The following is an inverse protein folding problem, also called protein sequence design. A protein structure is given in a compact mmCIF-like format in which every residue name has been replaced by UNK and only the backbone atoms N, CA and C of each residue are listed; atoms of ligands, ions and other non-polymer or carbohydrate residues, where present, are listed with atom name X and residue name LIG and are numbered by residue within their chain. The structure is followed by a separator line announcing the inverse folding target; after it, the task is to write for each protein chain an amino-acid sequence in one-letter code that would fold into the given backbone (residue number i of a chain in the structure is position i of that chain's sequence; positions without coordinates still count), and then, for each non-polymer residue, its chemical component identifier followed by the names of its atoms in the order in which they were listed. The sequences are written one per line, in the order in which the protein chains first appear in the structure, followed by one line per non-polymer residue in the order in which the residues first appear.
data_IF_079305579306
#
_entry.id   IF_079305579306
#
_cell.length_a   1.000
_cell.length_b   1.000
_cell.length_c   1.000
_cell.angle_alpha   90.00
_cell.angle_beta   90.00
_cell.angle_gamma   90.00
#
_symmetry.space_group_name_H-M   'P 1'
#
loop_
_entity.id
_entity.type
_entity.pdbx_description
1 polymer ?
#
# COMPACT_ATOMS: atom_id res chain seq x y z
N UNK A 1 45.71 -3.15 -10.19
CA UNK A 1 45.12 -4.22 -9.47
C UNK A 1 44.55 -5.68 -10.23
N UNK A 2 45.13 -6.89 -9.88
CA UNK A 2 44.44 -7.91 -10.18
C UNK A 2 42.90 -7.99 -9.72
N UNK A 3 41.79 -8.14 -10.27
CA UNK A 3 40.63 -8.31 -9.67
C UNK A 3 40.34 -9.19 -9.29
N UNK A 4 39.40 -9.47 -7.73
CA UNK A 4 39.74 -10.45 -7.13
C UNK A 4 39.18 -11.34 -7.11
N UNK A 5 39.22 -12.61 -7.07
CA UNK A 5 38.93 -14.12 -6.97
C UNK A 5 37.67 -13.99 -7.27
N UNK A 6 36.53 -14.83 -7.90
CA UNK A 6 35.29 -15.18 -7.52
C UNK A 6 34.88 -16.18 -7.20
N UNK A 7 34.26 -16.79 -6.13
CA UNK A 7 33.30 -17.59 -5.62
C UNK A 7 32.43 -17.47 -5.72
N UNK A 8 31.13 -18.72 -5.53
CA UNK A 8 30.15 -18.92 -5.38
C UNK A 8 29.96 -19.87 -4.00
N UNK A 9 29.14 -19.18 -2.92
CA UNK A 9 29.06 -20.73 -1.98
C UNK A 9 27.38 -21.36 -1.83
N UNK A 10 27.50 -22.22 -2.05
CA UNK A 10 26.26 -23.09 -2.88
C UNK A 10 25.42 -23.21 -0.99
N UNK A 11 24.39 -23.74 -0.97
CA UNK A 11 23.84 -24.19 0.77
C UNK A 11 24.96 -25.21 1.23
N UNK A 12 24.72 -25.11 2.47
CA UNK A 12 25.51 -25.91 3.12
C UNK A 12 26.65 -25.66 3.02
N UNK A 13 27.42 -25.16 2.65
CA UNK A 13 28.80 -24.69 2.38
C UNK A 13 29.26 -23.57 2.99
N UNK A 14 30.75 -22.76 3.77
CA UNK A 14 30.93 -22.07 4.54
C UNK A 14 32.70 -22.23 3.37
N UNK A 15 33.51 -20.54 3.13
CA UNK A 15 34.57 -20.10 2.64
C UNK A 15 35.30 -19.09 3.34
N UNK A 16 36.61 -19.34 3.66
CA UNK A 16 37.42 -17.86 4.61
C UNK A 16 38.47 -17.72 3.53
N UNK A 17 38.73 -16.07 3.54
CA UNK A 17 39.96 -15.74 2.66
C UNK A 17 40.66 -14.90 3.79
N UNK A 18 42.29 -15.07 3.53
CA UNK A 18 42.95 -13.69 3.51
C UNK A 18 43.70 -12.80 2.37
N UNK A 19 43.01 -13.04 1.25
CA UNK A 19 43.84 -12.53 0.07
C UNK A 19 42.26 -12.21 -0.39
N UNK A 20 42.10 -10.59 -1.76
CA UNK A 20 40.87 -10.25 -1.49
C UNK A 20 39.81 -11.47 -2.56
N UNK A 21 38.71 -11.80 -2.31
CA UNK A 21 37.63 -12.51 -2.34
C UNK A 21 36.95 -11.82 -3.06
N UNK A 22 35.75 -12.49 -3.79
CA UNK A 22 34.29 -11.79 -3.77
C UNK A 22 33.51 -13.01 -3.75
N UNK A 23 32.69 -12.90 -2.74
CA UNK A 23 31.99 -14.05 -2.50
C UNK A 23 30.44 -13.86 -2.71
N UNK A 24 30.08 -14.77 -3.44
CA UNK A 24 28.29 -14.92 -3.50
C UNK A 24 27.40 -15.87 -3.62
N UNK A 25 26.41 -15.66 -2.99
CA UNK A 25 25.22 -16.76 -2.96
C UNK A 25 23.93 -15.96 -3.19
N UNK A 26 23.16 -17.02 -3.53
CA UNK A 26 21.58 -17.04 -3.78
C UNK A 26 20.90 -16.96 -2.80
N UNK A 27 19.99 -16.59 -2.29
CA UNK A 27 19.22 -16.71 -0.66
C UNK A 27 17.91 -17.01 -0.96
N UNK A 28 17.00 -17.65 -0.39
CA UNK A 28 15.94 -17.54 -0.25
C UNK A 28 15.03 -18.04 1.33
N UNK A 29 14.67 -18.66 1.79
CA UNK A 29 14.91 -19.53 3.29
C UNK A 29 15.71 -19.64 4.22
N UNK A 30 17.04 -19.79 3.67
CA UNK A 30 18.37 -20.30 3.85
C UNK A 30 18.85 -18.76 4.76
N UNK A 31 20.07 -18.73 5.23
CA UNK A 31 20.76 -17.83 5.68
C UNK A 31 22.30 -17.50 5.18
N UNK A 32 23.05 -16.72 5.09
CA UNK A 32 24.23 -16.60 4.76
C UNK A 32 24.55 -15.70 6.16
N UNK A 33 25.41 -15.80 6.43
CA UNK A 33 26.97 -15.10 7.50
C UNK A 33 27.91 -14.50 7.10
N UNK A 34 27.81 -13.72 6.77
CA UNK A 34 29.50 -13.34 6.43
C UNK A 34 29.98 -12.75 7.90
N UNK A 35 31.41 -12.96 7.75
CA UNK A 35 32.30 -12.13 9.08
C UNK A 35 33.35 -11.56 8.52
N UNK A 36 33.93 -10.72 9.45
CA UNK A 36 35.41 -10.14 8.90
C UNK A 36 35.93 -9.03 10.24
N UNK A 37 37.38 -9.37 9.42
CA UNK A 37 38.43 -8.91 10.52
C UNK A 37 38.77 -7.55 10.08
N UNK A 38 38.43 -6.39 9.98
CA UNK A 38 38.93 -5.22 9.41
C UNK A 38 40.40 -5.00 9.72
N UNK A 39 41.17 -5.49 10.76
CA UNK A 39 42.68 -4.49 10.82
C UNK A 39 43.32 -5.81 10.17
N UNK A 40 42.80 -7.65 10.42
CA UNK A 40 43.56 -8.81 10.04
C UNK A 40 43.07 -9.07 8.32
N UNK A 41 42.29 -8.16 7.85
CA UNK A 41 41.74 -8.37 6.30
C UNK A 41 41.50 -9.19 5.77
N UNK A 42 40.46 -10.34 6.95
CA UNK A 42 40.71 -11.69 6.54
C UNK A 42 38.79 -11.39 6.87
N UNK A 43 38.20 -12.50 5.69
CA UNK A 43 36.80 -12.14 5.45
C UNK A 43 36.19 -13.67 5.09
N UNK A 44 35.09 -13.83 5.60
CA UNK A 44 34.36 -15.21 5.44
C UNK A 44 33.15 -15.39 5.25
N UNK A 45 32.41 -16.38 4.57
CA UNK A 45 30.91 -16.43 4.51
C UNK A 45 30.42 -17.86 4.43
N UNK A 46 29.47 -18.11 5.15
CA UNK A 46 28.71 -19.41 5.05
C UNK A 46 27.05 -19.12 4.26
N UNK A 47 26.70 -20.38 4.15
CA UNK A 47 25.39 -20.40 3.44
C UNK A 47 24.44 -21.63 4.77
N UNK A 48 23.54 -21.64 5.48
CA UNK A 48 23.10 -22.50 6.24
C UNK A 48 21.40 -22.19 5.73
N UNK A 49 20.55 -23.62 6.38
CA UNK A 49 19.44 -23.62 5.74
C UNK A 49 18.38 -24.05 6.64
N UNK A 50 19.11 -24.65 7.92
CA UNK A 50 18.10 -25.18 9.19
C UNK A 50 18.85 -24.35 10.10
N UNK A 51 18.08 -23.94 11.22
CA UNK A 51 18.66 -22.93 12.41
C UNK A 51 19.66 -24.08 13.50
N UNK A 52 19.45 -24.68 13.77
CA UNK A 52 19.63 -25.66 14.62
C UNK A 52 19.63 -27.20 14.62
N UNK A 53 20.98 -27.75 14.75
CA UNK A 53 21.33 -29.84 14.68
C UNK A 53 21.10 -30.20 16.52
N UNK A 54 20.46 -30.86 16.15
CA UNK A 54 19.47 -31.55 18.05
C UNK A 54 20.28 -32.83 17.77
N UNK A 55 21.76 -32.92 17.27
CA UNK A 55 22.36 -34.12 17.87
C UNK A 55 21.98 -35.14 17.14
N UNK A 56 21.05 -35.64 16.22
CA UNK A 56 20.74 -36.57 15.67
C UNK A 56 21.53 -36.83 14.30
N UNK A 57 22.23 -37.80 13.74
CA UNK A 57 22.82 -37.73 12.24
C UNK A 57 23.96 -37.19 11.87
N UNK A 58 24.59 -37.38 10.66
CA UNK A 58 25.70 -35.98 10.75
C UNK A 58 25.76 -34.94 10.64
N UNK A 59 26.55 -34.80 11.60
CA UNK A 59 26.42 -32.60 12.02
C UNK A 59 27.12 -32.17 10.32
N UNK A 60 26.51 -31.13 9.84
CA UNK A 60 26.92 -30.71 9.12
C UNK A 60 26.85 -28.80 8.85
N UNK A 61 27.53 -28.00 7.87
CA UNK A 61 27.40 -26.85 8.02
C UNK A 61 25.88 -26.30 6.95
N UNK A 62 24.95 -27.28 6.95
CA UNK A 62 23.39 -26.41 6.61
C UNK A 62 22.92 -26.61 7.46
N UNK A 63 23.31 -26.45 9.29
CA UNK A 63 22.71 -26.03 10.41
C UNK A 63 23.34 -24.60 10.93
N UNK A 64 22.85 -23.89 11.30
CA UNK A 64 23.20 -22.44 11.36
C UNK A 64 24.33 -22.44 12.85
N UNK A 65 23.82 -23.25 14.13
CA UNK A 65 25.10 -23.52 14.72
C UNK A 65 26.27 -24.36 14.49
N UNK A 66 26.36 -24.89 13.65
CA UNK A 66 27.29 -25.54 13.05
C UNK A 66 27.80 -24.99 12.12
N UNK A 67 27.22 -24.32 11.05
CA UNK A 67 27.52 -23.35 10.20
C UNK A 67 28.38 -21.98 10.86
N UNK A 68 27.61 -21.10 11.56
CA UNK A 68 28.68 -20.58 12.30
C UNK A 68 30.07 -20.83 13.06
N UNK A 69 29.86 -21.63 13.87
CA UNK A 69 31.46 -22.17 14.65
C UNK A 69 32.18 -22.43 13.83
N UNK A 70 32.10 -23.26 12.47
CA UNK A 70 33.06 -23.76 11.56
C UNK A 70 33.27 -22.68 10.79
N UNK A 71 32.67 -21.41 10.61
CA UNK A 71 33.34 -20.42 9.80
C UNK A 71 33.99 -19.47 11.12
N UNK A 72 33.80 -19.37 11.92
CA UNK A 72 34.65 -18.57 13.24
C UNK A 72 36.29 -19.68 13.14
N UNK A 73 36.17 -20.92 13.89
CA UNK A 73 36.98 -21.26 13.79
C UNK A 73 38.02 -21.69 12.13
N UNK A 74 37.26 -21.49 11.18
CA UNK A 74 38.23 -21.35 9.93
C UNK A 74 39.09 -20.11 9.69
N UNK A 75 38.14 -19.08 10.39
CA UNK A 75 38.62 -16.82 10.50
C UNK A 75 39.62 -17.38 11.23
N UNK A 76 39.56 -18.19 12.17
CA UNK A 76 40.63 -17.82 13.61
C UNK A 76 41.69 -18.48 13.36
N UNK A 77 41.63 -20.09 12.40
CA UNK A 77 43.13 -20.48 11.70
C UNK A 77 43.73 -19.51 10.72
N UNK A 78 43.08 -18.75 10.09
CA UNK A 78 43.77 -17.52 9.11
C UNK A 78 43.95 -16.63 9.98
N UNK A 79 44.29 -16.15 11.31
CA UNK A 79 44.53 -15.41 12.00
C UNK A 79 43.73 -14.02 13.00
N UNK A 80 42.16 -14.19 12.48
CA UNK A 80 42.00 -13.34 13.29
C UNK A 80 41.82 -13.37 14.60
N UNK A 81 41.32 -12.15 15.24
CA UNK A 81 41.01 -12.27 16.83
C UNK A 81 39.25 -12.37 16.76
N UNK A 82 38.92 -13.33 17.65
CA UNK A 82 36.89 -13.48 18.19
C UNK A 82 36.63 -11.61 18.07
N UNK A 83 37.25 -11.60 18.83
CA UNK A 83 37.05 -9.93 19.69
C UNK A 83 36.43 -9.31 18.54
N UNK A 84 37.45 -9.43 17.09
CA UNK A 84 37.71 -7.87 16.24
C UNK A 84 36.94 -7.94 15.28
N UNK A 85 36.07 -9.27 15.26
CA UNK A 85 35.16 -9.94 14.18
C UNK A 85 33.82 -9.18 14.29
N UNK A 86 33.30 -9.10 12.87
CA UNK A 86 32.36 -8.10 12.60
C UNK A 86 31.06 -9.24 11.35
N UNK A 87 29.89 -8.83 12.00
CA UNK A 87 29.27 -9.86 11.46
C UNK A 87 27.90 -9.30 10.54
N UNK A 88 27.78 -9.32 9.30
CA UNK A 88 26.59 -9.21 8.89
C UNK A 88 25.75 -10.12 7.92
N UNK A 89 24.06 -10.48 8.75
CA UNK A 89 23.42 -11.76 8.36
C UNK A 89 22.86 -11.63 6.84
N UNK A 90 22.36 -12.13 6.20
CA UNK A 90 21.46 -12.03 5.19
C UNK A 90 20.76 -13.08 4.81
N UNK A 91 19.39 -12.90 4.04
CA UNK A 91 18.56 -14.25 4.24
C UNK A 91 17.25 -14.32 5.33
N UNK A 92 16.95 -15.55 5.33
CA UNK A 92 15.88 -15.92 6.33
C UNK A 92 14.71 -15.14 5.77
N UNK A 93 14.28 -15.29 4.23
CA UNK A 93 12.79 -15.26 3.96
C UNK A 93 12.13 -16.04 3.72
N UNK A 94 10.75 -16.18 4.72
CA UNK A 94 10.47 -17.36 4.43
C UNK A 94 9.74 -17.60 3.04
N UNK A 95 10.33 -18.81 2.72
CA UNK A 95 10.13 -19.07 1.13
C UNK A 95 8.88 -20.30 0.99
N UNK A 96 8.59 -20.55 2.53
CA UNK A 96 7.38 -21.94 2.61
C UNK A 96 7.09 -21.61 3.76
N UNK A 97 5.82 -22.21 3.55
CA UNK A 97 5.14 -22.44 4.65
C UNK A 97 5.33 -23.59 5.59
N UNK A 98 6.24 -23.94 6.14
CA UNK A 98 6.43 -25.00 6.72
C UNK A 98 5.97 -24.80 8.39
N UNK A 99 4.52 -25.45 8.21
CA UNK A 99 4.05 -25.94 9.26
C UNK A 99 4.67 -26.71 10.69
N UNK A 100 5.94 -26.20 11.14
CA UNK A 100 6.11 -26.31 12.53
C UNK A 100 7.74 -25.78 13.26
N UNK A 101 7.02 -24.98 13.92
CA UNK A 101 7.35 -24.67 15.74
C UNK A 101 8.84 -24.67 15.47
N UNK A 102 9.78 -23.66 14.87
CA UNK A 102 11.05 -23.24 15.02
C UNK A 102 11.24 -21.93 15.61
N UNK A 103 11.28 -21.50 16.62
CA UNK A 103 11.93 -20.45 17.42
C UNK A 103 11.90 -19.09 16.37
N UNK A 104 10.85 -18.06 16.47
CA UNK A 104 10.66 -17.06 15.71
C UNK A 104 11.62 -15.96 16.70
N UNK A 105 12.31 -15.16 15.76
CA UNK A 105 12.65 -14.10 16.55
C UNK A 105 11.76 -13.24 15.85
N UNK A 106 10.63 -12.44 17.08
CA UNK A 106 9.30 -11.47 16.59
C UNK A 106 8.81 -11.74 15.35
N UNK A 107 7.70 -12.21 15.19
CA UNK A 107 7.51 -12.11 13.63
C UNK A 107 7.23 -10.31 13.26
N UNK A 108 6.86 -9.41 14.18
CA UNK A 108 6.11 -8.63 13.71
C UNK A 108 7.11 -7.16 14.70
N UNK A 109 7.84 -6.63 14.19
CA UNK A 109 8.63 -5.19 14.81
C UNK A 109 7.63 -4.33 15.29
N UNK A 110 7.31 -3.64 16.33
CA UNK A 110 6.42 -2.24 16.20
C UNK A 110 7.12 -1.65 17.17
N UNK A 111 6.67 -0.07 16.61
CA UNK A 111 7.04 0.97 17.52
C UNK A 111 6.23 1.71 17.93
N UNK A 112 6.04 2.06 19.11
CA UNK A 112 5.32 3.23 19.90
C UNK A 112 5.51 4.38 20.21
N UNK A 113 4.91 5.50 19.82
CA UNK A 113 4.98 6.90 19.41
C UNK A 113 3.82 7.67 20.27
N UNK A 114 4.34 8.29 21.56
CA UNK A 114 3.23 8.36 22.16
C UNK A 114 4.00 9.56 23.15
N UNK A 115 3.38 10.89 23.66
CA UNK A 115 4.36 11.76 24.25
C UNK A 115 4.27 11.63 25.93
N UNK A 116 3.35 10.89 26.70
CA UNK A 116 3.16 9.98 27.84
C UNK A 116 4.00 8.82 28.05
N UNK A 117 4.80 8.80 28.97
CA UNK A 117 5.57 7.49 29.18
C UNK A 117 4.55 6.80 29.97
N UNK A 118 3.64 7.19 30.64
CA UNK A 118 2.34 6.40 31.33
C UNK A 118 2.34 5.25 30.28
N UNK A 119 1.36 5.96 29.07
CA UNK A 119 0.95 5.19 27.47
C UNK A 119 1.92 4.67 27.34
N UNK A 120 3.00 4.94 26.65
CA UNK A 120 3.86 4.08 26.41
C UNK A 120 4.36 2.93 26.91
N UNK A 121 4.53 2.85 28.23
CA UNK A 121 4.74 1.72 29.48
C UNK A 121 3.48 0.83 29.55
N UNK A 122 2.56 1.69 29.28
CA UNK A 122 0.70 0.74 29.50
C UNK A 122 0.94 -0.39 28.16
N UNK A 123 1.15 0.69 26.97
CA UNK A 123 0.92 -0.27 25.05
C UNK A 123 1.99 -0.76 24.94
N UNK A 124 3.12 -1.05 25.42
CA UNK A 124 4.54 -1.88 25.89
C UNK A 124 3.88 -2.89 26.72
N UNK A 125 3.66 -3.16 28.08
CA UNK A 125 3.00 -4.59 28.51
C UNK A 125 2.22 -5.17 27.85
N UNK A 126 0.97 -4.51 27.05
CA UNK A 126 -0.07 -4.76 26.30
C UNK A 126 0.28 -5.75 25.64
N UNK A 127 1.25 -5.13 24.27
CA UNK A 127 1.90 -5.20 23.42
C UNK A 127 2.99 -6.49 23.39
N UNK A 128 3.77 -6.70 24.69
CA UNK A 128 4.11 -7.81 24.82
C UNK A 128 3.84 -9.07 25.51
N UNK A 129 2.42 -9.02 26.08
CA UNK A 129 2.18 -9.87 26.47
C UNK A 129 1.50 -10.86 25.01
N UNK A 130 1.78 -10.72 23.50
CA UNK A 130 1.48 -11.63 22.64
C UNK A 130 3.41 -11.71 21.84
N UNK A 131 3.51 -13.07 22.08
CA UNK A 131 4.99 -14.05 21.83
C UNK A 131 5.52 -13.47 20.17
N UNK A 132 4.64 -13.44 19.47
CA UNK A 132 4.71 -13.18 18.19
C UNK A 132 4.65 -11.31 17.58
N UNK A 133 5.01 -10.68 18.79
CA UNK A 133 5.01 -8.89 18.35
C UNK A 133 6.51 -8.85 19.65
N UNK A 134 7.72 -7.91 18.69
CA UNK A 134 8.26 -7.28 19.48
C UNK A 134 8.42 -5.91 19.11
N UNK A 135 8.18 -5.21 20.82
CA UNK A 135 8.59 -3.30 20.40
C UNK A 135 9.73 -3.53 20.59
N UNK A 136 10.06 -2.67 19.37
CA UNK A 136 11.61 -2.60 18.64
C UNK A 136 11.94 -1.06 19.16
N UNK A 137 11.09 0.16 19.73
CA UNK A 137 11.10 1.29 20.23
C UNK A 137 10.42 1.77 20.33
N UNK A 138 10.68 3.05 21.56
CA UNK A 138 9.53 4.01 22.50
C UNK A 138 9.86 4.85 21.69
N UNK A 139 9.05 6.07 21.48
CA UNK A 139 9.62 7.36 21.40
C UNK A 139 8.57 8.54 22.05
N UNK A 140 9.15 9.51 22.47
CA UNK A 140 8.03 11.00 22.94
C UNK A 140 8.01 11.50 22.16
N UNK A 141 8.24 11.54 20.70
CA UNK A 141 8.26 12.99 19.51
C UNK A 141 8.62 12.20 18.49
N UNK A 142 8.04 12.79 17.07
CA UNK A 142 8.17 12.41 15.63
C UNK A 142 9.62 12.32 15.61
N UNK A 143 10.79 13.01 16.39
CA UNK A 143 12.35 12.95 16.00
C UNK A 143 12.66 11.77 16.53
N UNK A 144 12.91 11.68 17.78
CA UNK A 144 12.76 10.29 18.00
C UNK A 144 12.47 9.04 17.37
N UNK A 145 11.40 9.35 17.34
CA UNK A 145 10.63 8.01 16.34
C UNK A 145 11.41 7.66 14.62
N UNK A 146 11.82 9.35 14.28
CA UNK A 146 12.51 8.93 13.10
C UNK A 146 13.89 8.39 13.43
N UNK A 147 14.94 9.00 14.49
CA UNK A 147 15.48 8.25 14.72
C UNK A 147 16.20 6.84 14.94
N UNK A 148 15.02 6.08 15.80
CA UNK A 148 15.13 4.73 15.97
C UNK A 148 14.69 4.04 14.97
N UNK A 149 13.84 4.49 13.54
CA UNK A 149 13.36 4.23 12.25
C UNK A 149 14.72 4.23 11.44
N UNK A 150 15.41 5.14 11.37
CA UNK A 150 16.84 4.82 10.91
C UNK A 150 17.86 3.94 11.46
N UNK A 151 17.43 2.92 12.35
CA UNK A 151 18.44 2.14 13.49
C UNK A 151 17.97 0.88 12.67
N UNK A 152 16.43 0.68 12.82
CA UNK A 152 15.44 -0.48 12.77
C UNK A 152 13.93 0.15 12.46
N UNK A 153 13.96 -0.44 10.95
CA UNK A 153 12.87 0.13 10.18
C UNK A 153 11.56 -0.58 10.95
N UNK A 154 10.23 -0.22 11.86
CA UNK A 154 9.21 -1.46 12.28
C UNK A 154 8.41 -1.36 11.05
N UNK A 155 8.09 -2.84 11.81
CA UNK A 155 6.80 -3.11 10.50
C UNK A 155 5.29 -2.57 10.96
N UNK A 156 4.81 -1.82 11.94
CA UNK A 156 3.57 -1.35 12.45
C UNK A 156 4.55 -0.20 13.25
N UNK A 157 3.61 1.04 13.23
CA UNK A 157 3.50 2.09 14.27
C UNK A 157 2.39 2.28 14.62
N UNK A 158 2.26 2.40 16.05
CA UNK A 158 1.21 3.08 17.07
C UNK A 158 1.88 4.65 17.07
N UNK A 159 0.57 5.78 17.13
CA UNK A 159 0.67 6.75 16.66
C UNK A 159 -0.16 7.43 17.93
N UNK A 160 0.40 8.21 18.39
CA UNK A 160 -0.59 9.65 18.90
C UNK A 160 -0.66 11.03 18.04
N UNK A 161 -1.87 11.40 18.30
CA UNK A 161 -1.90 12.82 17.25
C UNK A 161 -1.43 13.69 17.97
N UNK A 162 -1.53 14.02 19.39
CA UNK A 162 -1.52 15.03 20.15
C UNK A 162 0.17 15.11 20.89
N UNK A 163 1.02 15.27 19.99
CA UNK A 163 2.37 15.35 20.91
C UNK A 163 3.08 16.66 20.44
N UNK A 164 3.99 17.40 21.11
CA UNK A 164 5.40 18.45 21.05
C UNK A 164 5.93 18.28 20.15
N UNK A 165 6.05 19.94 19.96
CA UNK A 165 7.50 19.93 18.50
C UNK A 165 6.24 19.88 17.32
N UNK A 166 6.18 18.40 16.72
CA UNK A 166 5.74 17.76 15.62
C UNK A 166 4.12 17.35 15.67
N UNK A 167 2.86 17.50 15.49
CA UNK A 167 1.54 17.08 15.66
C UNK A 167 2.17 15.07 14.69
N UNK A 168 1.13 14.43 15.38
CA UNK A 168 0.85 13.37 14.81
C UNK A 168 0.73 13.21 13.41
N UNK A 169 -0.09 13.70 12.74
CA UNK A 169 -0.72 13.99 11.49
C UNK A 169 0.42 14.00 10.47
N UNK A 170 1.54 15.20 10.92
CA UNK A 170 2.16 16.03 10.26
C UNK A 170 3.82 14.83 9.90
N UNK A 171 3.87 13.86 11.10
CA UNK A 171 4.69 13.26 11.08
C UNK A 171 4.44 11.68 10.49
N UNK A 172 3.00 11.75 10.48
CA UNK A 172 2.38 10.48 9.43
C UNK A 172 2.09 10.79 7.91
N UNK A 173 1.94 11.98 7.99
CA UNK A 173 2.27 12.02 6.15
C UNK A 173 3.36 12.29 5.46
N UNK A 174 4.33 13.02 6.80
CA UNK A 174 6.02 12.75 5.95
C UNK A 174 6.56 11.32 5.96
N UNK A 175 6.11 10.71 6.90
CA UNK A 175 6.70 9.18 7.21
C UNK A 175 5.61 8.16 5.79
N UNK A 176 4.62 8.59 5.47
CA UNK A 176 3.64 8.03 4.46
C UNK A 176 4.40 8.09 2.98
N UNK A 177 5.20 9.86 2.81
CA UNK A 177 5.42 10.47 1.87
C UNK A 177 6.98 9.71 1.59
N UNK A 178 7.62 9.17 2.78
CA UNK A 178 9.11 8.94 2.29
C UNK A 178 9.31 7.77 2.36
N UNK A 179 8.64 6.60 3.60
CA UNK A 179 8.67 5.75 3.71
C UNK A 179 7.41 4.59 4.17
N UNK A 180 6.43 4.34 3.26
CA UNK A 180 5.37 4.27 3.69
C UNK A 180 5.14 2.67 4.43
N UNK A 181 4.86 2.76 6.20
CA UNK A 181 4.87 1.85 7.19
C UNK A 181 3.18 2.10 7.40
N UNK A 182 2.69 0.81 7.77
CA UNK A 182 1.45 0.49 8.51
C UNK A 182 1.51 1.71 9.97
N UNK A 183 0.57 2.90 10.11
CA UNK A 183 0.38 3.29 11.17
C UNK A 183 -1.08 2.85 11.98
N UNK A 184 -0.87 2.81 13.13
CA UNK A 184 -2.42 2.72 14.12
C UNK A 184 -1.97 3.96 14.40
N UNK A 185 -3.32 5.22 14.40
CA UNK A 185 -3.14 6.17 15.28
C UNK A 185 -3.80 5.81 16.62
N UNK A 186 -3.06 6.41 17.90
CA UNK A 186 -4.10 5.89 19.04
C UNK A 186 -4.06 7.17 19.85
N UNK A 187 -5.92 7.52 20.24
CA UNK A 187 -5.95 9.05 20.11
C UNK A 187 -7.04 8.95 21.73
N UNK A 188 -6.90 10.09 22.32
CA UNK A 188 -7.82 10.42 23.55
C UNK A 188 -8.96 10.78 23.20
N UNK A 189 -10.16 10.03 22.52
CA UNK A 189 -11.61 11.00 22.04
C UNK A 189 -11.89 11.78 22.96
N UNK A 190 -11.82 13.01 21.78
CA UNK A 190 -12.72 14.26 22.47
C UNK A 190 -13.79 14.77 21.09
N UNK A 191 -14.28 16.07 21.07
CA UNK A 191 -15.27 16.31 20.01
C UNK A 191 -14.58 16.53 19.05
N UNK A 192 -13.61 17.01 19.17
CA UNK A 192 -12.24 17.62 17.97
C UNK A 192 -12.05 16.36 17.25
N UNK A 193 -11.98 15.08 17.99
CA UNK A 193 -11.25 13.92 16.84
C UNK A 193 -11.65 13.74 16.19
N UNK A 194 -13.31 13.95 15.41
CA UNK A 194 -13.93 13.59 14.32
C UNK A 194 -13.00 13.79 13.76
N UNK A 195 -12.98 15.46 13.00
CA UNK A 195 -11.92 15.49 11.59
C UNK A 195 -10.81 14.92 12.20
N UNK A 196 -9.77 15.18 13.01
CA UNK A 196 -8.49 14.71 12.97
C UNK A 196 -8.27 13.46 12.80
N UNK A 197 -9.21 12.39 13.42
CA UNK A 197 -9.57 10.76 12.53
C UNK A 197 -9.25 11.09 10.87
N UNK A 198 -10.43 11.81 10.65
CA UNK A 198 -10.68 11.84 8.80
C UNK A 198 -9.29 11.90 8.36
N UNK A 199 -8.89 13.22 9.06
CA UNK A 199 -6.99 13.18 8.39
C UNK A 199 -6.32 12.24 8.38
N UNK A 200 -6.44 11.67 9.72
CA UNK A 200 -5.07 10.29 9.69
C UNK A 200 -5.79 9.19 8.75
N UNK A 201 -6.92 9.39 8.38
CA UNK A 201 -7.15 7.97 7.89
C UNK A 201 -6.89 8.68 6.27
N UNK A 202 -6.87 9.89 5.81
CA UNK A 202 -6.48 10.44 4.43
C UNK A 202 -4.52 10.29 4.62
N UNK A 203 -4.25 10.41 5.44
CA UNK A 203 -2.70 10.85 5.46
C UNK A 203 -2.24 8.89 5.53
N UNK A 204 -2.65 8.29 5.42
CA UNK A 204 -2.39 6.72 5.60
C UNK A 204 -2.72 6.08 6.63
N UNK A 205 -3.16 6.53 7.91
CA UNK A 205 -3.43 5.50 8.85
C UNK A 205 -4.58 4.73 8.81
N UNK A 206 -4.15 2.68 8.99
CA UNK A 206 -4.53 1.94 9.05
C UNK A 206 -6.12 1.71 9.63
N UNK A 207 -6.02 2.13 11.02
CA UNK A 207 -6.43 1.96 11.94
C UNK A 207 -6.78 3.42 13.25
N UNK A 208 -7.89 3.33 13.28
CA UNK A 208 -7.63 4.50 14.72
C UNK A 208 -8.43 3.74 16.00
N UNK A 209 -7.69 3.68 16.80
CA UNK A 209 -7.90 3.46 18.32
C UNK A 209 -8.16 4.32 19.36
N UNK A 210 -9.32 4.04 20.60
CA UNK A 210 -8.94 4.64 21.86
C UNK A 210 -7.62 4.41 22.38
N UNK A 211 -6.92 5.59 22.98
CA UNK A 211 -6.41 5.45 24.42
C UNK A 211 -6.91 3.84 25.45
N UNK A 212 -5.56 2.70 25.75
CA UNK A 212 -6.89 2.35 26.73
C UNK A 212 -6.83 2.78 28.04
N UNK A 213 -7.18 2.58 28.81
CA UNK A 213 -7.62 3.56 30.27
C UNK A 213 -6.73 2.64 31.15
N UNK A 214 -6.10 3.11 32.09
CA UNK A 214 -5.08 2.90 33.22
C UNK A 214 -4.63 1.64 33.07
N UNK A 215 -3.53 1.47 34.11
CA UNK A 215 -3.07 -0.37 34.37
C UNK A 215 -3.78 -0.49 35.39
N UNK A 216 -4.63 -1.66 35.14
CA UNK A 216 -5.22 -2.63 36.00
C UNK A 216 -7.01 -2.35 35.42
N UNK A 217 -7.16 -1.39 35.23
CA UNK A 217 -8.49 -0.91 34.88
C UNK A 217 -8.96 -1.90 33.61
N UNK A 218 -8.03 -1.97 32.40
CA UNK A 218 -8.35 -2.61 31.45
C UNK A 218 -8.43 -4.35 31.62
N UNK A 219 -9.77 -4.59 30.41
CA UNK A 219 -9.78 -6.17 30.19
C UNK A 219 -9.01 -6.83 29.29
N UNK A 220 -8.96 -7.93 29.32
CA UNK A 220 -8.39 -8.88 28.66
C UNK A 220 -9.12 -8.78 27.11
N UNK A 221 -10.29 -8.28 26.89
CA UNK A 221 -10.77 -8.27 25.74
C UNK A 221 -10.10 -7.06 25.11
N UNK A 222 -9.69 -5.89 25.77
CA UNK A 222 -9.24 -4.72 24.87
C UNK A 222 -7.73 -4.85 24.83
N UNK A 223 -7.18 -5.61 25.28
CA UNK A 223 -5.89 -5.61 25.41
C UNK A 223 -5.84 -7.23 23.62
N UNK A 224 -6.66 -8.07 24.21
CA UNK A 224 -6.47 -8.44 22.70
C UNK A 224 -6.96 -8.05 21.57
N UNK A 225 -8.08 -7.14 21.56
CA UNK A 225 -8.58 -5.98 20.38
C UNK A 225 -7.46 -5.59 19.54
N UNK A 226 -6.31 -4.55 20.83
CA UNK A 226 -5.71 -3.59 20.49
C UNK A 226 -4.58 -4.52 19.70
N UNK A 227 -3.90 -5.79 20.04
CA UNK A 227 -3.44 -6.93 19.64
C UNK A 227 -3.49 -7.36 18.39
N UNK A 228 -4.66 -7.36 17.80
CA UNK A 228 -5.53 -8.37 16.93
C UNK A 228 -5.60 -7.11 15.47
N UNK A 229 -5.76 -5.62 16.13
CA UNK A 229 -5.32 -4.67 15.17
C UNK A 229 -4.08 -4.03 14.75
N UNK A 230 -3.16 -4.51 15.70
CA UNK A 230 -1.79 -4.59 14.82
C UNK A 230 -1.27 -5.74 14.33
N UNK A 231 -2.08 -6.84 13.94
CA UNK A 231 -1.53 -8.04 13.39
C UNK A 231 -2.56 -7.82 12.74
N UNK A 232 -3.73 -7.20 12.15
CA UNK A 232 -3.65 -6.62 10.83
C UNK A 232 -3.50 -5.69 10.23
N UNK A 233 -3.01 -4.64 10.70
CA UNK A 233 -2.42 -3.60 10.25
C UNK A 233 -0.99 -4.00 9.81
N UNK A 234 -0.46 -5.12 10.03
CA UNK A 234 1.21 -5.95 10.02
C UNK A 234 0.19 -6.39 8.59
N UNK A 235 -0.42 -7.30 8.23
CA UNK A 235 -1.39 -8.29 7.63
C UNK A 235 -1.56 -6.84 6.09
N UNK A 236 -2.16 -5.93 6.11
CA UNK A 236 -1.70 -5.05 5.08
C UNK A 236 -0.75 -4.32 4.68
N UNK A 237 0.67 -4.60 5.46
CA UNK A 237 1.69 -4.49 4.84
C UNK A 237 1.62 -5.68 3.90
N UNK A 238 1.51 -6.91 4.34
CA UNK A 238 2.21 -7.78 4.02
C UNK A 238 0.95 -8.41 2.14
N UNK A 239 0.11 -7.68 2.21
CA UNK A 239 -0.95 -7.96 1.10
C UNK A 239 0.36 -6.79 0.12
N UNK A 240 0.77 -5.76 0.52
CA UNK A 240 1.49 -5.05 -0.72
C UNK A 240 2.94 -5.10 -0.69
N UNK A 241 3.56 -6.30 0.11
CA UNK A 241 4.86 -6.87 -0.02
C UNK A 241 4.34 -8.66 -0.35
N UNK A 242 3.88 -9.08 -0.53
CA UNK A 242 3.91 -10.60 -0.66
C UNK A 242 5.04 -10.91 -2.15
N UNK A 243 5.73 -11.65 -2.38
CA UNK A 243 7.05 -11.59 -2.98
C UNK A 243 6.53 -13.09 -3.62
N UNK A 244 5.07 -13.37 -4.96
CA UNK A 244 4.56 -13.79 -5.80
C UNK A 244 6.21 -13.97 -6.31
N UNK A 245 6.00 -15.48 -6.90
CA UNK A 245 6.88 -15.63 -8.25
C UNK A 245 6.56 -14.43 -9.25
N UNK A 246 7.77 -13.44 -9.42
CA UNK A 246 7.41 -12.74 -10.14
C UNK A 246 7.91 -13.36 -12.27
N UNK A 247 6.76 -14.41 -12.42
CA UNK A 247 6.11 -14.19 -13.05
C UNK A 247 5.51 -12.85 -13.45
N UNK A 248 6.16 -11.90 -13.79
CA UNK A 248 5.40 -10.89 -14.65
C UNK A 248 4.29 -10.80 -15.34
N UNK A 249 3.23 -10.93 -14.39
CA UNK A 249 2.18 -11.18 -14.96
C UNK A 249 1.53 -9.81 -16.03
N UNK A 250 1.39 -10.49 -16.83
CA UNK A 250 1.41 -9.21 -18.21
C UNK A 250 0.30 -8.41 -17.49
N UNK A 251 0.68 -7.07 -18.33
CA UNK A 251 0.00 -6.60 -17.64
C UNK A 251 -1.66 -6.49 -18.06
N UNK A 252 -2.66 -6.96 -17.16
CA UNK A 252 -3.93 -7.27 -17.91
C UNK A 252 -4.31 -5.94 -18.33
N UNK A 253 -5.20 -5.93 -19.37
CA UNK A 253 -6.00 -4.74 -19.54
C UNK A 253 -7.37 -5.39 -19.51
N UNK A 254 -8.56 -3.64 -19.46
CA UNK A 254 -9.58 -3.92 -19.74
C UNK A 254 -10.68 -5.39 -20.55
N UNK A 255 -9.69 -5.95 -21.25
CA UNK A 255 -9.73 -6.92 -21.88
C UNK A 255 -10.29 -8.24 -20.99
N UNK A 256 -9.44 -8.43 -20.09
CA UNK A 256 -9.57 -9.33 -18.98
C UNK A 256 -10.74 -9.17 -18.16
N UNK A 257 -11.42 -8.25 -18.05
CA UNK A 257 -12.70 -8.05 -17.33
C UNK A 257 -13.68 -7.91 -18.25
N UNK A 258 -13.70 -6.58 -19.39
CA UNK A 258 -14.75 -6.79 -20.26
C UNK A 258 -14.17 -6.30 -21.96
N UNK A 259 -14.62 -7.16 -22.88
CA UNK A 259 -14.79 -7.47 -23.97
C UNK A 259 -14.62 -5.84 -24.76
N UNK A 260 -14.03 -5.04 -25.70
CA UNK A 260 -13.99 -4.23 -26.27
C UNK A 260 -14.82 -4.54 -27.34
N UNK A 261 -16.12 -3.74 -27.64
CA UNK A 261 -17.09 -3.78 -28.26
C UNK A 261 -16.96 -2.98 -29.25
N UNK A 262 -16.56 -3.52 -30.69
CA UNK A 262 -16.58 -2.77 -32.42
C UNK A 262 -17.98 -2.52 -33.03
N UNK A 263 -19.20 -3.33 -32.45
CA UNK A 263 -19.77 -3.27 -32.87
C UNK A 263 -21.37 -3.37 -32.11
N UNK A 264 -21.71 -1.97 -31.85
CA UNK A 264 -23.15 -1.67 -31.89
C UNK A 264 -23.40 -0.18 -31.54
N UNK A 265 -23.78 0.17 -32.83
CA UNK A 265 -24.19 1.45 -33.45
C UNK A 265 -25.70 1.41 -32.68
N UNK A 266 -26.12 0.26 -32.36
CA UNK A 266 -27.98 0.24 -32.49
C UNK A 266 -28.15 0.54 -30.64
N UNK A 267 -28.69 1.02 -30.11
CA UNK A 267 -29.06 1.40 -29.06
C UNK A 267 -28.75 1.90 -27.99
N UNK A 268 -27.57 3.07 -28.17
CA UNK A 268 -27.26 3.99 -27.73
C UNK A 268 -28.76 5.06 -26.96
N UNK A 269 -28.64 5.08 -25.27
CA UNK A 269 -29.56 5.48 -24.79
C UNK A 269 -29.51 7.27 -25.15
N UNK A 270 -30.12 8.26 -25.21
CA UNK A 270 -30.42 9.78 -25.00
C UNK A 270 -29.90 10.03 -23.65
N UNK A 271 -29.76 9.45 -22.86
CA UNK A 271 -29.00 9.38 -21.09
C UNK A 271 -27.84 9.76 -20.97
N UNK A 272 -27.42 11.08 -21.21
CA UNK A 272 -25.96 10.79 -20.58
C UNK A 272 -25.46 10.63 -19.32
N UNK A 273 -24.01 10.76 -19.26
CA UNK A 273 -23.37 9.67 -17.91
C UNK A 273 -22.13 10.10 -17.63
N UNK A 274 -21.72 10.83 -16.81
CA UNK A 274 -20.56 10.64 -16.47
C UNK A 274 -19.51 10.32 -15.93
N UNK A 275 -17.97 10.00 -16.71
CA UNK A 275 -17.29 8.62 -15.38
C UNK A 275 -16.26 9.53 -15.24
N UNK A 276 -15.28 9.58 -14.26
CA UNK A 276 -14.34 9.96 -13.70
C UNK A 276 -13.30 9.57 -13.15
N UNK A 277 -12.52 9.00 -13.31
CA UNK A 277 -10.57 7.99 -12.64
C UNK A 277 -10.10 9.45 -11.83
N UNK A 278 -9.42 9.17 -10.80
CA UNK A 278 -8.39 9.36 -10.13
C UNK A 278 -7.82 8.57 -9.23
N UNK A 279 -6.87 8.83 -8.85
CA UNK A 279 -5.77 8.22 -7.31
C UNK A 279 -4.94 9.09 -6.79
N UNK A 280 -3.91 8.81 -7.06
CA UNK A 280 -2.88 10.03 -5.77
C UNK A 280 -3.17 11.55 -6.26
N UNK A 281 -3.54 11.85 -4.99
CA UNK A 281 -4.16 13.58 -4.77
C UNK A 281 -5.49 13.66 -5.89
N UNK A 282 -6.15 12.49 -5.69
CA UNK A 282 -7.89 12.39 -6.43
C UNK A 282 -8.81 13.10 -4.84
N UNK A 283 -8.83 12.55 -4.21
CA UNK A 283 -9.38 12.84 -3.17
C UNK A 283 -9.73 14.38 -2.99
N UNK A 284 -8.82 15.38 -2.92
CA UNK A 284 -8.72 16.84 -3.22
C UNK A 284 -9.69 17.65 -4.01
N UNK A 285 -9.08 16.52 -5.03
CA UNK A 285 -9.46 17.11 -6.56
C UNK A 285 -10.86 16.32 -7.03
N UNK A 286 -11.60 15.65 -6.38
CA UNK A 286 -13.01 15.18 -6.64
C UNK A 286 -13.84 16.01 -5.46
N UNK A 287 -13.35 16.26 -4.42
CA UNK A 287 -13.89 17.22 -3.65
C UNK A 287 -13.98 18.56 -4.34
N UNK A 288 -12.82 19.31 -4.87
CA UNK A 288 -13.02 20.67 -5.46
C UNK A 288 -13.84 20.39 -6.63
N UNK A 289 -13.83 19.53 -7.57
CA UNK A 289 -14.81 19.63 -8.62
C UNK A 289 -16.18 19.21 -8.74
N UNK A 290 -16.37 18.24 -7.00
CA UNK A 290 -18.15 17.57 -6.88
C UNK A 290 -18.92 18.86 -6.19
N UNK A 291 -17.91 19.81 -5.14
CA UNK A 291 -18.50 20.21 -4.01
C UNK A 291 -19.43 21.95 -4.58
N UNK A 292 -18.87 22.18 -6.33
CA UNK A 292 -19.71 23.61 -6.71
C UNK A 292 -21.17 22.97 -7.73
N UNK A 293 -21.29 21.56 -8.35
CA UNK A 293 -22.42 20.95 -8.17
C UNK A 293 -23.37 21.15 -7.70
N UNK A 294 -24.76 20.99 -8.48
CA UNK A 294 -25.91 21.05 -8.34
C UNK A 294 -26.58 19.93 -8.20
N UNK A 295 -27.65 19.54 -7.47
CA UNK A 295 -28.67 18.30 -7.98
C UNK A 295 -29.27 18.20 -9.50
N UNK A 296 -29.06 19.36 -10.65
CA UNK A 296 -29.27 18.94 -11.73
C UNK A 296 -28.38 18.44 -12.60
N UNK A 297 -27.08 18.30 -11.90
CA UNK A 297 -25.84 17.69 -12.33
C UNK A 297 -26.04 16.31 -13.15
N UNK A 298 -25.73 15.54 -14.46
CA UNK A 298 -25.99 14.67 -14.83
C UNK A 298 -25.47 13.50 -13.72
N UNK A 299 -25.60 12.43 -13.86
CA UNK A 299 -25.16 11.30 -13.12
C UNK A 299 -23.60 10.82 -12.91
N UNK A 300 -23.12 10.69 -12.16
CA UNK A 300 -22.05 10.54 -12.29
C UNK A 300 -21.37 9.00 -11.38
N UNK A 301 -20.73 8.09 -11.60
CA UNK A 301 -19.27 7.71 -11.41
C UNK A 301 -18.03 7.40 -11.68
N UNK A 302 -17.53 7.08 -10.20
CA UNK A 302 -16.33 7.51 -9.99
C UNK A 302 -15.37 6.50 -9.82
N UNK A 303 -14.59 6.00 -10.01
CA UNK A 303 -13.19 5.10 -9.75
C UNK A 303 -11.85 6.29 -9.23
N UNK A 304 -12.14 6.05 -7.49
CA UNK A 304 -10.89 6.54 -6.82
C UNK A 304 -9.86 5.44 -6.70
N UNK A 305 -8.90 5.09 -6.70
CA UNK A 305 -7.95 4.30 -6.34
C UNK A 305 -7.40 4.50 -5.03
N UNK A 306 -8.00 3.76 -4.26
CA UNK A 306 -8.20 3.62 -2.38
C UNK A 306 -8.99 1.90 -2.28
N UNK A 307 -8.31 1.48 -0.84
CA UNK A 307 -8.54 0.11 -1.16
C UNK A 307 -9.65 0.17 -0.17
N UNK A 308 -10.64 -0.68 0.34
CA UNK A 308 -11.60 -1.18 0.62
C UNK A 308 -12.21 -1.05 1.64
N UNK A 309 -11.28 -0.63 2.48
CA UNK A 309 -11.86 -0.07 3.67
C UNK A 309 -11.64 1.28 3.97
N UNK A 310 -11.67 2.23 3.11
CA UNK A 310 -11.84 3.71 2.77
C UNK A 310 -12.68 4.63 1.93
N UNK A 311 -13.40 3.55 1.02
CA UNK A 311 -14.01 3.98 0.02
C UNK A 311 -15.58 4.08 0.60
N UNK A 312 -16.09 3.66 1.62
CA UNK A 312 -17.74 4.19 2.18
C UNK A 312 -17.11 5.65 2.86
N UNK A 313 -16.11 5.49 3.77
CA UNK A 313 -15.63 6.70 4.54
C UNK A 313 -15.50 8.11 3.68
N UNK A 314 -15.17 7.76 2.45
CA UNK A 314 -14.78 9.01 1.59
C UNK A 314 -16.28 9.01 0.99
N UNK A 315 -16.97 8.31 0.46
CA UNK A 315 -18.33 8.66 -0.33
C UNK A 315 -19.22 9.44 0.82
N UNK A 316 -19.41 8.95 2.27
CA UNK A 316 -20.01 9.74 2.87
C UNK A 316 -19.41 10.89 3.32
N UNK A 317 -18.12 11.66 3.67
CA UNK A 317 -17.45 12.94 3.42
C UNK A 317 -17.80 13.28 2.42
N UNK A 318 -17.97 13.23 1.15
CA UNK A 318 -18.33 14.23 -0.07
C UNK A 318 -19.91 14.63 0.68
N UNK A 319 -20.35 13.11 0.47
CA UNK A 319 -21.94 13.56 0.67
C UNK A 319 -22.21 14.20 1.78
N UNK A 320 -21.15 14.68 3.16
CA UNK A 320 -22.00 15.79 3.68
C UNK A 320 -21.69 16.86 3.53
N UNK A 321 -19.97 17.12 2.37
CA UNK A 321 -19.47 18.15 2.26
C UNK A 321 -19.94 19.03 0.96
N UNK A 322 -20.70 18.23 0.09
CA UNK A 322 -21.24 18.49 -1.34
C UNK A 322 -22.74 18.85 -1.33
N UNK A 323 -23.93 19.45 -2.18
CA UNK A 323 -25.29 19.52 -2.14
C UNK A 323 -25.69 18.22 -3.45
N UNK A 324 -24.68 17.58 -4.18
CA UNK A 324 -25.11 16.34 -4.82
C UNK A 324 -24.85 15.64 -3.78
N UNK A 325 -25.78 14.40 -4.15
CA UNK A 325 -25.72 13.02 -3.30
C UNK A 325 -24.90 12.23 -3.68
N UNK A 326 -24.29 11.62 -2.62
CA UNK A 326 -22.83 10.92 -2.23
C UNK A 326 -23.04 9.82 -2.13
N UNK A 327 -22.80 8.03 -2.85
CA UNK A 327 -22.67 7.20 -1.50
C UNK A 327 -21.61 6.40 -2.36
N UNK A 328 -21.04 5.75 -1.72
CA UNK A 328 -20.50 4.11 -2.52
C UNK A 328 -21.33 3.08 -3.14
N UNK A 329 -20.72 2.66 -4.55
CA UNK A 329 -21.72 2.14 -4.78
C UNK A 329 -22.17 0.63 -4.41
N UNK A 330 -23.87 0.48 -4.78
CA UNK A 330 -23.82 -1.45 -4.13
C UNK A 330 -24.02 -1.89 -5.63
N UNK A 331 -24.46 -3.03 -6.05
CA UNK A 331 -24.44 -3.67 -7.36
C UNK A 331 -25.73 -3.28 -7.17
N UNK A 332 -26.25 -2.96 -8.83
CA UNK A 332 -27.31 -2.58 -9.02
C UNK A 332 -27.89 -1.45 -9.02
N UNK A 333 -27.10 -0.03 -8.35
CA UNK A 333 -27.67 0.98 -7.95
C UNK A 333 -27.79 1.77 -9.51
N UNK A 334 -28.48 2.28 -9.43
CA UNK A 334 -29.20 3.21 -10.49
C UNK A 334 -28.41 4.51 -10.25
N UNK A 335 -27.60 4.74 -11.71
CA UNK A 335 -27.24 5.74 -11.85
C UNK A 335 -28.51 7.18 -12.31
N UNK A 336 -28.43 7.82 -10.98
CA UNK A 336 -29.70 9.18 -11.19
C UNK A 336 -28.77 10.13 -11.55
N UNK A 337 -29.34 11.55 -12.06
CA UNK A 337 -29.21 12.63 -11.88
C UNK A 337 -28.86 12.91 -10.57
N UNK A 338 -27.72 14.46 -10.24
CA UNK A 338 -27.69 15.05 -9.18
C UNK A 338 -27.62 14.02 -8.04
N UNK A 339 -26.56 12.81 -8.93
CA UNK A 339 -26.06 11.78 -7.80
C UNK A 339 -24.31 11.08 -8.19
N UNK A 340 -23.58 10.93 -7.19
CA UNK A 340 -22.35 10.16 -7.45
C UNK A 340 -22.12 9.39 -6.97
N UNK A 341 -21.88 8.02 -7.67
CA UNK A 341 -21.87 7.09 -7.13
C UNK A 341 -19.84 6.44 -6.98
N UNK A 342 -19.39 6.17 -6.13
CA UNK A 342 -18.00 5.77 -5.96
C UNK A 342 -17.77 4.44 -5.71
N UNK A 343 -17.10 4.01 -6.67
CA UNK A 343 -16.62 2.43 -7.01
C UNK A 343 -16.28 2.03 -5.48
N UNK A 344 -16.42 1.28 -4.65
CA UNK A 344 -16.08 0.02 -3.49
C UNK A 344 -14.75 -0.47 -3.82
N UNK A 345 -13.84 -0.36 -3.05
CA UNK A 345 -12.43 -0.92 -3.09
C UNK A 345 -12.44 -2.46 -2.77
N UNK A 346 -11.40 -3.19 -3.25
CA UNK A 346 -11.44 -3.94 -3.87
C UNK A 346 -12.58 -4.98 -5.18
N UNK A 347 -13.41 -4.24 -5.76
CA UNK A 347 -14.27 -4.82 -6.64
C UNK A 347 -14.33 -3.57 -7.65
N UNK A 348 -14.13 -4.04 -8.91
CA UNK A 348 -14.46 -3.32 -10.72
C UNK A 348 -15.66 -3.06 -10.70
N UNK A 349 -16.11 -1.78 -10.74
CA UNK A 349 -17.35 -0.62 -11.46
C UNK A 349 -17.28 -0.68 -12.47
N UNK A 350 -18.23 -1.30 -13.12
CA UNK A 350 -18.86 -1.00 -14.94
C UNK A 350 -20.18 -0.74 -14.58
N UNK A 351 -20.43 0.23 -15.74
CA UNK A 351 -22.09 0.88 -15.97
C UNK A 351 -22.26 -0.73 -17.16
N UNK A 352 -23.81 -0.89 -16.91
CA UNK A 352 -24.70 -1.73 -17.56
C UNK A 352 -26.16 -0.94 -18.25
N UNK A 353 -26.59 -1.55 -19.03
CA UNK A 353 -27.96 -0.30 -19.58
C UNK A 353 -28.73 -2.02 -19.04
N UNK A 354 -29.85 -1.26 -18.08
CA UNK A 354 -31.08 -2.45 -18.26
C UNK A 354 -32.58 -1.12 -18.50
N UNK A 355 -33.34 -1.98 -19.67
CA UNK A 355 -34.40 -1.12 -19.94
C UNK A 355 -33.76 0.24 -20.34
N UNK A 356 -34.21 1.40 -20.26
CA UNK A 356 -33.59 2.99 -20.19
C UNK A 356 -33.24 3.35 -19.52
N UNK A 357 -32.49 2.73 -18.38
CA UNK A 357 -31.46 2.79 -17.23
C UNK A 357 -30.29 2.49 -16.94
N UNK A 358 -28.96 3.27 -16.80
CA UNK A 358 -28.01 2.82 -16.09
C UNK A 358 -28.14 2.85 -14.91
N UNK A 359 -27.30 1.10 -14.51
CA UNK A 359 -26.97 0.76 -13.18
C UNK A 359 -25.48 0.18 -13.68
N UNK A 360 -25.00 0.27 -12.10
CA UNK A 360 -23.58 -0.03 -11.74
C UNK A 360 -23.73 -1.62 -11.66
N UNK A 361 -22.56 -2.03 -11.92
CA UNK A 361 -22.35 -3.75 -11.80
C UNK A 361 -20.92 -3.75 -11.05
N UNK A 362 -20.63 -4.63 -9.91
CA UNK A 362 -19.80 -4.86 -9.17
C UNK A 362 -19.42 -6.17 -9.59
N UNK A 363 -18.03 -5.87 -10.26
CA UNK A 363 -17.27 -7.67 -10.46
C UNK A 363 -16.09 -7.58 -9.73
N UNK A 364 -16.20 -8.71 -9.04
CA UNK A 364 -14.97 -9.49 -8.87
C UNK A 364 -14.31 -10.46 -9.58
N UNK A 365 -13.21 -9.93 -10.14
CA UNK A 365 -12.07 -10.04 -11.30
C UNK A 365 -10.88 -9.58 -11.30
N UNK A 366 -9.61 -10.01 -11.75
CA UNK A 366 -8.33 -9.97 -11.46
C UNK A 366 -8.04 -8.24 -11.59
N UNK A 367 -7.07 -7.70 -11.12
CA UNK A 367 -6.49 -6.30 -11.47
C UNK A 367 -6.38 -6.05 -12.74
N UNK A 368 -6.99 -5.11 -12.87
CA UNK A 368 -6.54 -4.51 -14.80
C UNK A 368 -5.85 -3.03 -14.18
N UNK A 369 -4.29 -3.05 -14.63
CA UNK A 369 -3.35 -2.43 -14.62
C UNK A 369 -2.72 -2.03 -13.22
N UNK A 370 -2.89 -3.10 -12.71
CA UNK A 370 -2.73 -3.75 -11.10
C UNK A 370 -3.51 -2.85 -10.22
N UNK A 371 -4.68 -2.48 -10.57
CA UNK A 371 -5.53 -1.28 -9.47
C UNK A 371 -7.08 -2.60 -10.18
N UNK A 372 -8.02 -2.04 -8.18
CA UNK A 372 -9.02 -2.95 -8.18
C UNK A 372 -9.73 -2.04 -7.48
N UNK A 373 -10.52 -1.11 -7.54
CA UNK A 373 -10.85 -0.92 -8.28
C UNK A 373 -10.33 -0.15 -9.50
N UNK A 374 -10.41 -0.14 -11.01
CA UNK A 374 -9.63 0.17 -12.20
C UNK A 374 -10.07 1.33 -13.24
N UNK A 375 -9.68 2.43 -13.63
CA UNK A 375 -10.26 2.90 -14.15
C UNK A 375 -10.64 2.61 -16.09
N UNK A 376 -9.76 2.03 -16.35
CA UNK A 376 -9.66 1.60 -17.84
C UNK A 376 -10.69 0.60 -17.82
N UNK A 377 -11.47 -0.39 -16.86
CA UNK A 377 -12.72 -1.33 -16.48
C UNK A 377 -14.18 -0.45 -16.55
N UNK A 378 -14.03 0.84 -15.89
CA UNK A 378 -15.21 1.81 -16.02
C UNK A 378 -15.47 2.25 -17.23
N UNK A 379 -14.33 2.73 -17.66
CA UNK A 379 -14.06 3.75 -19.26
C UNK A 379 -14.92 3.03 -19.98
N UNK A 380 -14.12 1.78 -19.99
CA UNK A 380 -14.75 0.66 -21.52
C UNK A 380 -15.89 0.72 -21.37
N UNK A 381 -16.57 -0.01 -20.25
CA UNK A 381 -18.08 -0.31 -19.64
C UNK A 381 -18.94 0.63 -19.78
N UNK A 382 -18.23 2.30 -20.00
CA UNK A 382 -19.14 3.79 -20.37
C UNK A 382 -18.68 3.73 -21.93
N UNK A 383 -17.48 3.35 -22.18
CA UNK A 383 -17.39 3.31 -24.15
C UNK A 383 -18.15 2.61 -24.58
N UNK A 384 -18.98 0.88 -24.08
CA UNK A 384 -19.56 -0.10 -24.66
C UNK A 384 -20.94 0.57 -24.71
N UNK A 385 -21.60 1.31 -23.83
CA UNK A 385 -22.77 1.26 -23.21
C UNK A 385 -23.46 2.52 -23.66
N UNK A 386 -22.48 3.82 -23.24
CA UNK A 386 -22.83 4.83 -23.00
C UNK A 386 -22.63 5.11 -24.95
N UNK A 387 -21.58 5.69 -25.20
CA UNK A 387 -20.86 5.94 -26.13
C UNK A 387 -20.77 7.14 -26.12
N UNK A 388 -20.79 8.25 -27.29
CA UNK A 388 -20.74 9.26 -27.26
C UNK A 388 -21.72 10.40 -26.83
N UNK A 389 -22.53 9.98 -26.27
CA UNK A 389 -23.49 10.78 -24.72
C UNK A 389 -23.04 10.58 -23.56
N UNK A 390 -21.63 10.07 -23.57
CA UNK A 390 -20.53 9.89 -22.13
C UNK A 390 -20.04 11.28 -22.33
N UNK A 391 -19.56 11.52 -21.01
CA UNK A 391 -17.95 12.49 -21.01
C UNK A 391 -17.03 11.43 -19.30
N UNK A 392 -15.98 11.12 -20.30
CA UNK A 392 -14.71 10.63 -19.23
C UNK A 392 -13.80 11.87 -19.07
N UNK A 393 -13.70 11.66 -17.45
CA UNK A 393 -12.69 12.75 -16.92
C UNK A 393 -11.90 11.72 -16.21
N UNK A 394 -10.17 12.14 -16.65
CA UNK A 394 -9.67 11.77 -16.29
C UNK A 394 -8.36 12.95 -15.08
N UNK A 395 -8.41 12.64 -13.89
CA UNK A 395 -8.06 13.23 -12.74
C UNK A 395 -6.18 13.06 -12.29
N UNK A 396 -5.77 13.86 -11.70
CA UNK A 396 -4.50 13.65 -10.87
C UNK A 396 -4.23 12.17 -10.41
N UNK A 397 -3.16 11.62 -10.41
CA UNK A 397 -2.74 10.31 -10.08
C UNK A 397 -1.76 9.75 -10.84
N UNK A 398 -1.10 8.43 -9.98
CA UNK A 398 0.14 7.91 -10.42
C UNK A 398 -0.39 6.68 -11.58
N UNK A 399 0.85 6.45 -12.40
CA UNK A 399 0.56 5.85 -13.54
C UNK A 399 -0.37 5.74 -14.36
N UNK A 400 -1.09 4.95 -15.11
CA UNK A 400 -1.52 5.30 -16.78
C UNK A 400 -2.87 4.36 -16.69
N UNK A 401 -3.71 4.00 -15.52
CA UNK A 401 -4.74 3.75 -15.74
C UNK A 401 -6.10 4.37 -15.81
N UNK A 402 -6.67 4.00 -17.11
CA UNK A 402 -7.57 5.23 -17.15
C UNK A 402 -7.38 5.67 -18.65
N UNK A 403 -5.74 5.89 -18.67
CA UNK A 403 -5.67 6.19 -20.35
C UNK A 403 -6.12 5.55 -21.78
N UNK A 404 -5.84 4.45 -21.49
CA UNK A 404 -6.51 3.52 -22.45
C UNK A 404 -8.66 3.77 -23.06
N UNK A 405 -8.89 3.26 -22.13
CA UNK A 405 -10.21 3.52 -21.51
C UNK A 405 -10.93 4.81 -21.72
N UNK A 406 -10.25 5.83 -21.52
CA UNK A 406 -10.31 7.08 -21.82
C UNK A 406 -10.30 7.83 -23.87
N UNK A 407 -9.39 6.95 -24.60
CA UNK A 407 -9.20 7.13 -25.55
C UNK A 407 -10.32 5.72 -25.71
N UNK A 408 -10.54 4.58 -25.66
CA UNK A 408 -11.39 4.27 -25.96
C UNK A 408 -12.89 4.51 -26.01
N UNK A 409 -13.17 6.08 -24.93
CA UNK A 409 -14.46 6.75 -25.04
C UNK A 409 -14.07 7.82 -26.12
N UNK A 410 -12.94 8.57 -26.52
CA UNK A 410 -12.76 9.24 -27.29
C UNK A 410 -13.22 8.52 -28.92
N UNK A 411 -12.96 7.49 -28.88
CA UNK A 411 -13.13 6.64 -30.32
C UNK A 411 -14.42 6.25 -30.56
N UNK A 412 -15.17 6.50 -29.17
CA UNK A 412 -17.01 6.07 -29.48
C UNK A 412 -17.35 8.05 -29.62
N UNK A 413 -16.63 8.63 -29.95
CA UNK A 413 -17.13 10.20 -30.25
C UNK A 413 -17.46 11.35 -28.79
N UNK A 414 -17.42 10.46 -27.14
CA UNK A 414 -17.58 10.96 -25.99
C UNK A 414 -16.47 12.11 -25.60
N UNK A 415 -17.34 13.22 -24.96
CA UNK A 415 -16.15 14.15 -24.67
C UNK A 415 -15.32 13.56 -23.63
N UNK A 416 -13.74 13.78 -23.71
CA UNK A 416 -12.74 13.63 -23.12
C UNK A 416 -11.63 14.44 -22.20
N UNK A 417 -11.85 14.49 -21.10
CA UNK A 417 -10.73 15.40 -20.43
C UNK A 417 -9.79 15.41 -19.44
N UNK A 418 -8.60 15.33 -19.46
CA UNK A 418 -7.99 15.32 -18.67
C UNK A 418 -7.57 16.85 -17.49
N UNK A 419 -6.94 16.49 -16.57
CA UNK A 419 -6.69 17.37 -15.61
C UNK A 419 -5.42 18.35 -15.97
N UNK A 420 -4.93 19.17 -15.62
CA UNK A 420 -3.77 20.15 -16.40
C UNK A 420 -2.77 19.68 -15.84
N UNK A 421 -1.64 19.84 -16.18
CA UNK A 421 -0.46 19.59 -15.00
C UNK A 421 -0.52 20.54 -14.03
N UNK A 422 -0.84 21.75 -13.80
CA UNK A 422 -0.61 22.75 -12.77
C UNK A 422 -1.62 22.94 -11.77
N UNK A 423 -2.92 21.94 -11.73
CA UNK A 423 -3.56 21.46 -10.84
C UNK A 423 -3.21 20.46 -9.98
N UNK A 424 -2.67 19.65 -11.11
CA UNK A 424 -2.49 17.47 -10.51
C UNK A 424 -1.46 18.07 -9.35
N UNK A 425 -1.86 16.97 -8.30
CA UNK A 425 -0.48 16.97 -7.26
C UNK A 425 0.60 15.91 -8.20
N UNK A 426 -0.41 14.94 -8.70
CA UNK A 426 0.83 14.04 -9.27
C UNK A 426 0.52 13.99 -10.96
N UNK A 427 1.18 14.22 -11.68
CA UNK A 427 0.87 14.52 -13.36
C UNK A 427 1.35 13.22 -14.02
N UNK A 428 0.59 12.07 -13.39
CA UNK A 428 0.96 10.86 -14.13
C UNK A 428 0.03 9.81 -15.01
N UNK A 429 -1.47 9.80 -14.48
CA UNK A 429 -2.61 9.56 -15.30
C UNK A 429 -2.84 10.46 -16.44
N UNK A 430 -3.13 11.72 -16.19
CA UNK A 430 -3.63 12.66 -17.11
C UNK A 430 -2.45 12.55 -18.57
N UNK A 431 -1.19 13.01 -18.24
CA UNK A 431 -0.36 12.80 -18.70
C UNK A 431 -0.27 11.76 -19.61
N UNK A 432 -0.23 10.30 -19.34
CA UNK A 432 -0.37 9.60 -20.00
C UNK A 432 -1.82 9.20 -21.38
N UNK A 433 -2.99 9.76 -20.75
CA UNK A 433 -3.99 10.00 -21.65
C UNK A 433 -3.65 10.45 -22.47
N UNK A 434 -2.78 12.09 -22.39
CA UNK A 434 -2.47 13.31 -23.17
C UNK A 434 -1.37 12.53 -24.61
N UNK A 435 -0.73 11.76 -24.04
CA UNK A 435 0.49 10.93 -24.46
C UNK A 435 -0.44 10.13 -25.87
N UNK A 436 -1.03 9.13 -25.31
CA UNK A 436 -1.84 8.47 -26.27
C UNK A 436 -2.95 8.98 -27.15
N UNK A 437 -3.05 10.28 -26.85
CA UNK A 437 -3.68 11.17 -27.86
C UNK A 437 -5.36 10.90 -27.08
N UNK A 438 -5.82 9.97 -25.73
CA UNK A 438 -7.05 10.23 -25.49
C UNK A 438 -7.78 10.74 -25.00
N UNK A 439 -7.13 12.70 -24.98
CA UNK A 439 -7.41 13.64 -24.44
C UNK A 439 -8.42 14.56 -25.78
N UNK A 440 -9.29 15.09 -25.48
CA UNK A 440 -10.38 16.56 -25.93
C UNK A 440 -10.09 17.95 -25.22
N UNK A 441 -9.90 17.84 -23.85
CA UNK A 441 -9.80 18.83 -23.50
C UNK A 441 -8.80 19.08 -22.34
N UNK A 442 -7.82 19.57 -22.02
CA UNK A 442 -6.91 19.51 -20.92
C UNK A 442 -7.15 21.17 -20.33
N UNK A 443 -8.07 20.33 -18.85
CA UNK A 443 -8.57 21.91 -18.47
C UNK A 443 -8.05 21.97 -16.65
N UNK A 444 -8.09 23.17 -16.32
CA UNK A 444 -7.95 23.05 -14.75
C UNK A 444 -9.15 22.74 -13.92
N UNK A 445 -8.75 21.94 -12.65
CA UNK A 445 -9.91 21.92 -12.48
C UNK A 445 -10.89 22.42 -11.80
N UNK A 446 -10.95 24.12 -12.06
CA UNK A 446 -12.44 24.33 -11.84
C UNK A 446 -13.02 24.86 -12.59
N UNK A 447 -12.43 24.62 -14.15
CA UNK A 447 -12.76 24.72 -15.37
C UNK A 447 -13.64 23.22 -15.95
N UNK A 448 -12.76 22.04 -15.32
CA UNK A 448 -13.99 20.92 -14.95
C UNK A 448 -15.30 20.98 -14.69
N UNK A 449 -14.59 21.34 -13.47
CA UNK A 449 -16.31 21.16 -12.52
C UNK A 449 -17.26 22.35 -13.82
N UNK A 450 -16.94 23.64 -14.22
CA UNK A 450 -17.97 24.15 -15.01
C UNK A 450 -18.43 23.46 -16.07
N UNK A 451 -17.70 22.57 -17.05
CA UNK A 451 -17.96 21.56 -17.74
C UNK A 451 -18.86 20.82 -17.84
N UNK A 452 -18.95 20.33 -16.30
CA UNK A 452 -19.70 19.33 -16.35
C UNK A 452 -21.07 19.99 -16.14
N UNK A 453 -21.26 20.96 -15.26
CA UNK A 453 -22.45 22.08 -15.42
C UNK A 453 -22.92 22.12 -16.52
N UNK A 454 -22.36 22.05 -17.87
CA UNK A 454 -22.77 22.58 -18.87
C UNK A 454 -23.35 21.17 -19.97
N UNK A 455 -22.67 20.37 -19.27
CA UNK A 455 -22.78 18.86 -19.63
C UNK A 455 -24.30 18.41 -19.10
N UNK A 456 -25.57 18.26 -20.01
CA UNK A 456 -26.51 18.06 -19.40
C UNK A 456 -27.36 16.89 -20.17
#
# INVERSE_FOLDING_TARGET
MTPPLKTFIYPGKLSASRIPYHFSTILGSCIAVCLWDTEKKIGGMNHYMLPFWNGEGLSSPKYGNIAIEKLIRKMLLLGCNKKDLKAKIFGGASVINSSQGLYNIGERNIQIVDDSISIRNVMESYISSDPQIEVVGKAADPYEAAQIIKQQIPDVITLDIEMPKMDGLTFLKKIMSQHPIPVIIVSSLSHKGAETSIKAMEFGAVEILQKPIKYGETTQETISFLVNKIKTAYNARLKARSPRKMIIQPKLSADAILKKSRTQAQNFSSKKLIAIGASTGGTEALLDLLKPLDSQCTGIVVVQHMPAFFTGAFANRLNQTCSIFVKEAEDGDVVKQGQVLIAPGDKHLSVRKINSNFQVKLIDGPPVNRHRPSVDVLFRSVANMVGRQSLGILLTGMGDDGAHGLLELKETGAQTIAQDEKSCVVYGMPKEAVKLGAVKYQLNIKAISQYIKQFK
#
